data_IF_090548703644
#
_entry.id   IF_090548703644
#
_cell.length_a   1.000
_cell.length_b   1.000
_cell.length_c   1.000
_cell.angle_alpha   90.00
_cell.angle_beta   90.00
_cell.angle_gamma   90.00
#
_symmetry.space_group_name_H-M   'P 1'
#
loop_
_entity.id
_entity.type
_entity.pdbx_description
1 polymer ?
#
# COMPACT_ATOMS: atom_id res chain seq x y z
N UNK A 1 -18.36 1.64 33.14
CA UNK A 1 -16.75 1.07 32.39
C UNK A 1 -16.12 1.21 32.92
N UNK A 2 -15.28 0.92 33.66
CA UNK A 2 -13.77 1.00 34.53
C UNK A 2 -12.94 2.23 33.55
N UNK A 3 -11.68 2.48 33.50
CA UNK A 3 -10.83 2.96 32.46
C UNK A 3 -9.85 2.21 31.87
N UNK A 4 -9.84 1.19 32.14
CA UNK A 4 -9.06 -0.32 31.83
C UNK A 4 -9.73 -0.72 30.27
N UNK A 5 -11.25 -0.55 30.94
CA UNK A 5 -11.96 -1.40 29.88
C UNK A 5 -12.22 -0.96 28.75
N UNK A 6 -12.26 1.04 28.84
CA UNK A 6 -12.11 1.49 27.77
C UNK A 6 -11.09 1.97 27.16
N UNK A 7 -9.90 1.09 27.40
CA UNK A 7 -8.64 0.98 26.40
C UNK A 7 -8.69 -0.10 25.80
N UNK A 8 -8.98 -1.00 26.10
CA UNK A 8 -9.00 -2.51 25.74
C UNK A 8 -9.98 -2.93 24.59
N UNK A 9 -11.01 -1.81 24.27
CA UNK A 9 -11.93 -1.39 23.04
C UNK A 9 -11.82 -0.57 22.51
N UNK A 10 -11.68 0.15 21.34
CA UNK A 10 -12.36 1.32 20.88
C UNK A 10 -13.92 0.99 20.65
N UNK A 11 -14.74 2.21 20.51
CA UNK A 11 -16.14 1.78 20.11
C UNK A 11 -16.01 2.04 18.96
N UNK A 12 -15.97 2.02 17.84
CA UNK A 12 -16.19 2.76 16.25
C UNK A 12 -16.75 2.13 15.73
N UNK A 13 -17.91 2.33 14.70
CA UNK A 13 -18.31 1.98 13.62
C UNK A 13 -17.47 1.02 12.83
N UNK A 14 -16.37 1.35 12.37
CA UNK A 14 -15.55 0.50 11.72
C UNK A 14 -14.39 -0.52 12.65
N UNK A 15 -15.24 -0.53 13.80
CA UNK A 15 -13.95 -2.01 14.52
C UNK A 15 -14.59 -2.79 14.91
N UNK A 16 -13.20 -3.97 13.89
CA UNK A 16 -13.49 -5.58 13.82
C UNK A 16 -12.74 -5.74 15.08
N UNK A 17 -14.01 -7.01 15.58
CA UNK A 17 -13.45 -7.93 17.14
C UNK A 17 -12.20 -8.92 16.28
N UNK A 18 -11.05 -9.37 17.25
CA UNK A 18 -10.14 -10.15 16.68
C UNK A 18 -10.53 -11.53 16.11
N UNK A 19 -11.80 -11.61 16.14
CA UNK A 19 -11.95 -13.21 16.08
C UNK A 19 -12.32 -12.81 14.16
N UNK A 20 -13.23 -12.06 14.40
CA UNK A 20 -13.20 -11.44 12.68
C UNK A 20 -12.31 -10.68 11.84
N UNK A 21 -11.61 -10.26 12.50
CA UNK A 21 -10.49 -10.03 12.07
C UNK A 21 -9.73 -11.07 11.24
N UNK A 22 -9.14 -11.48 11.82
CA UNK A 22 -8.77 -13.12 11.36
C UNK A 22 -9.71 -14.09 10.35
N UNK A 23 -11.10 -14.16 10.58
CA UNK A 23 -12.12 -14.85 9.93
C UNK A 23 -11.74 -14.41 8.60
N UNK A 24 -12.16 -12.92 8.23
CA UNK A 24 -12.07 -11.75 7.08
C UNK A 24 -10.53 -11.49 6.91
N UNK A 25 -9.77 -11.89 7.14
CA UNK A 25 -8.21 -11.49 6.96
C UNK A 25 -8.18 -12.55 6.24
N UNK A 26 -7.98 -13.99 6.76
CA UNK A 26 -7.46 -15.17 6.43
C UNK A 26 -8.39 -15.56 4.85
N UNK A 27 -9.95 -14.87 4.88
CA UNK A 27 -10.52 -15.21 3.30
C UNK A 27 -9.78 -14.88 2.46
N UNK A 28 -9.61 -13.31 3.07
CA UNK A 28 -9.12 -12.21 2.15
C UNK A 28 -7.39 -12.69 1.04
N UNK A 29 -6.43 -13.30 2.09
CA UNK A 29 -5.01 -13.94 2.01
C UNK A 29 -5.79 -14.60 1.14
N UNK A 30 -6.04 -16.10 1.36
CA UNK A 30 -5.85 -17.36 0.41
C UNK A 30 -6.90 -16.74 -1.15
N UNK A 31 -7.70 -15.46 -1.04
CA UNK A 31 -8.67 -15.30 -2.17
C UNK A 31 -7.63 -14.40 -3.18
N UNK A 32 -6.53 -13.92 -2.23
CA UNK A 32 -4.96 -13.21 -2.85
C UNK A 32 -3.98 -14.07 -3.60
N UNK A 33 -3.85 -15.40 -2.88
CA UNK A 33 -3.34 -16.39 -3.12
C UNK A 33 -3.47 -16.71 -4.50
N UNK A 34 -5.00 -17.15 -4.43
CA UNK A 34 -5.86 -18.07 -5.52
C UNK A 34 -5.55 -17.28 -6.28
N UNK A 35 -5.73 -15.50 -6.56
CA UNK A 35 -5.43 -14.95 -7.69
C UNK A 35 -4.22 -15.01 -8.15
N UNK A 36 -3.10 -14.45 -7.23
CA UNK A 36 -1.50 -14.91 -7.80
C UNK A 36 -1.09 -15.82 -8.74
N UNK A 37 -1.28 -17.03 -8.45
CA UNK A 37 -1.39 -18.47 -8.83
C UNK A 37 -2.14 -18.09 -10.43
N UNK A 38 -3.26 -17.79 -10.03
CA UNK A 38 -3.99 -17.83 -11.48
C UNK A 38 -3.84 -17.08 -12.55
N UNK A 39 -2.57 -15.59 -12.00
CA UNK A 39 -2.20 -14.76 -12.95
C UNK A 39 -1.94 -15.14 -14.24
N UNK A 40 -0.53 -15.88 -14.28
CA UNK A 40 -0.12 -16.18 -15.73
C UNK A 40 -1.53 -17.01 -16.81
N UNK A 41 -2.61 -17.31 -16.69
CA UNK A 41 -3.42 -18.59 -17.13
C UNK A 41 -4.76 -16.86 -17.63
N UNK A 42 -5.02 -16.25 -17.22
CA UNK A 42 -5.55 -14.90 -17.32
C UNK A 42 -5.33 -14.25 -18.24
N UNK A 43 -6.33 -13.45 -19.06
CA UNK A 43 -6.54 -12.04 -20.10
C UNK A 43 -5.40 -11.04 -19.36
N UNK A 44 -4.47 -10.24 -19.81
CA UNK A 44 -3.90 -9.34 -18.90
C UNK A 44 -4.92 -8.20 -18.89
N UNK A 45 -5.59 -7.77 -19.81
CA UNK A 45 -6.65 -6.94 -19.71
C UNK A 45 -8.47 -7.04 -20.04
N UNK A 46 -9.09 -7.18 -19.48
CA UNK A 46 -10.78 -7.51 -20.12
C UNK A 46 -10.94 -6.67 -21.16
N UNK A 47 -9.79 -5.15 -21.43
CA UNK A 47 -10.51 -4.65 -22.37
C UNK A 47 -11.79 -4.17 -22.67
N UNK A 48 -12.69 -3.73 -21.12
CA UNK A 48 -14.05 -3.13 -21.32
C UNK A 48 -14.17 -1.77 -21.00
N UNK A 49 -15.08 -1.01 -22.20
CA UNK A 49 -14.91 0.27 -22.01
C UNK A 49 -15.29 0.79 -20.34
N UNK A 50 -14.89 2.34 -20.29
CA UNK A 50 -15.50 2.56 -19.09
C UNK A 50 -17.20 2.87 -18.20
N UNK A 51 -17.51 3.03 -19.63
CA UNK A 51 -19.26 2.52 -19.10
C UNK A 51 -19.42 0.95 -18.49
N UNK A 52 -18.47 -0.08 -18.69
CA UNK A 52 -18.90 -1.19 -17.84
C UNK A 52 -18.26 -0.81 -17.22
N UNK A 53 -17.35 -0.81 -16.92
CA UNK A 53 -16.69 -0.35 -15.77
C UNK A 53 -17.35 0.32 -14.55
N UNK A 54 -17.57 1.31 -14.69
CA UNK A 54 -18.79 2.13 -14.00
C UNK A 54 -20.13 1.64 -13.41
N UNK A 55 -20.41 0.83 -14.34
CA UNK A 55 -21.68 -0.10 -14.34
C UNK A 55 -21.53 -1.29 -12.68
N UNK A 56 -20.65 -2.18 -13.18
CA UNK A 56 -19.80 -2.70 -12.22
C UNK A 56 -19.55 -2.41 -11.16
N UNK A 57 -18.90 -1.06 -11.09
CA UNK A 57 -19.23 -0.61 -9.33
C UNK A 57 -19.99 0.42 -8.89
N UNK A 58 -21.18 0.33 -9.40
CA UNK A 58 -22.21 1.23 -9.43
C UNK A 58 -22.10 2.29 -9.35
N UNK A 59 -23.53 3.03 -9.71
CA UNK A 59 -23.77 4.42 -9.45
C UNK A 59 -24.37 5.20 -8.41
N UNK A 60 -24.83 4.28 -6.96
CA UNK A 60 -24.92 5.01 -5.84
C UNK A 60 -24.62 5.80 -5.55
N UNK A 61 -24.78 7.32 -5.23
CA UNK A 61 -24.79 7.86 -3.79
C UNK A 61 -23.64 7.33 -2.96
N UNK A 62 -23.25 8.28 -1.75
CA UNK A 62 -22.97 7.81 -0.60
C UNK A 62 -23.73 7.22 0.12
N UNK A 63 -23.44 5.54 0.96
CA UNK A 63 -24.18 5.13 1.36
C UNK A 63 -24.31 6.01 2.92
N UNK A 64 -25.89 5.95 3.40
CA UNK A 64 -26.26 6.08 4.57
C UNK A 64 -25.97 5.92 6.05
N UNK A 65 -25.63 4.27 5.32
CA UNK A 65 -25.89 3.02 6.13
C UNK A 65 -24.11 2.07 5.93
N UNK A 66 -23.99 1.46 6.89
CA UNK A 66 -22.69 0.53 6.60
C UNK A 66 -23.30 -0.68 5.99
N UNK A 67 -21.85 -1.31 5.42
CA UNK A 67 -22.09 -2.73 5.12
C UNK A 67 -20.86 -3.74 6.12
N UNK A 68 -21.36 -5.23 5.75
CA UNK A 68 -20.52 -5.64 6.57
C UNK A 68 -19.16 -6.20 5.49
N UNK A 69 -17.72 -5.86 6.81
CA UNK A 69 -16.83 -5.53 6.41
C UNK A 69 -16.19 -6.84 5.27
N UNK A 70 -16.76 -7.81 5.51
CA UNK A 70 -16.51 -9.34 4.68
C UNK A 70 -16.87 -9.22 3.23
N UNK A 71 -18.24 -8.43 3.06
CA UNK A 71 -19.00 -8.43 1.99
C UNK A 71 -18.50 -7.03 1.29
N UNK A 72 -18.03 -6.33 1.70
CA UNK A 72 -17.22 -5.41 0.82
C UNK A 72 -16.25 -5.36 0.44
N UNK A 73 -15.16 -6.21 1.35
CA UNK A 73 -13.75 -7.07 0.59
C UNK A 73 -14.06 -8.03 -0.06
N UNK A 74 -15.38 -9.01 -0.10
CA UNK A 74 -15.35 -9.98 -1.05
C UNK A 74 -15.61 -8.83 -2.59
N UNK A 75 -16.43 -8.05 -2.51
CA UNK A 75 -17.24 -7.73 -3.76
C UNK A 75 -16.32 -6.77 -4.45
N UNK A 76 -14.68 -6.04 -3.50
CA UNK A 76 -13.93 -4.91 -3.80
C UNK A 76 -12.93 -6.20 -4.70
N UNK A 77 -12.83 -7.52 -3.86
CA UNK A 77 -11.63 -8.15 -4.95
C UNK A 77 -12.49 -8.70 -5.87
N UNK A 78 -13.57 -9.06 -5.83
CA UNK A 78 -13.81 -9.75 -7.23
C UNK A 78 -14.27 -8.60 -8.29
N UNK A 79 -14.18 -6.93 -8.30
CA UNK A 79 -14.02 -5.97 -8.97
C UNK A 79 -12.75 -5.68 -9.93
N UNK A 80 -12.09 -5.99 -8.47
CA UNK A 80 -10.56 -5.91 -9.21
C UNK A 80 -9.91 -6.80 -9.74
N UNK A 81 -10.20 -8.65 -9.11
CA UNK A 81 -9.73 -9.46 -10.08
C UNK A 81 -10.18 -9.60 -11.33
N UNK A 82 -12.15 -9.06 -11.96
CA UNK A 82 -12.31 -9.54 -13.13
C UNK A 82 -12.48 -7.85 -13.84
N UNK A 83 -12.04 -6.93 -13.35
CA UNK A 83 -12.03 -5.63 -14.38
C UNK A 83 -11.07 -4.96 -14.20
N UNK A 84 -9.88 -5.22 -13.76
CA UNK A 84 -8.56 -4.76 -13.64
C UNK A 84 -7.87 -5.07 -14.85
N UNK A 85 -6.85 -4.18 -15.30
CA UNK A 85 -5.64 -4.47 -16.00
C UNK A 85 -4.28 -4.81 -15.24
N UNK A 86 -3.75 -5.88 -15.45
CA UNK A 86 -2.91 -6.85 -14.10
C UNK A 86 -1.29 -6.67 -14.83
N UNK A 87 -1.17 -5.28 -14.03
CA UNK A 87 0.39 -5.10 -14.43
C UNK A 87 1.53 -5.69 -13.76
N UNK A 88 0.89 -6.81 -13.05
CA UNK A 88 2.11 -7.88 -12.67
C UNK A 88 2.34 -9.49 -13.49
N UNK A 89 1.39 -9.04 -14.48
CA UNK A 89 0.99 -10.57 -15.29
C UNK A 89 2.54 -10.59 -16.36
N UNK A 90 2.82 -12.04 -16.54
CA UNK A 90 3.55 -12.16 -17.33
C UNK A 90 4.07 -11.65 -18.54
N UNK A 91 2.99 -11.37 -18.98
CA UNK A 91 2.52 -10.74 -20.42
C UNK A 91 2.04 -9.63 -20.69
N UNK A 92 2.41 -9.05 -19.34
CA UNK A 92 2.71 -6.95 -19.05
C UNK A 92 3.28 -6.66 -19.85
N UNK A 93 3.68 -5.72 -20.64
CA UNK A 93 4.64 -5.00 -21.66
C UNK A 93 4.72 -3.57 -21.94
N UNK A 94 4.37 -3.32 -20.97
CA UNK A 94 3.69 -1.52 -21.08
C UNK A 94 4.23 -1.31 -19.81
N UNK A 95 4.68 0.55 -19.93
CA UNK A 95 5.05 1.34 -19.05
C UNK A 95 5.87 0.90 -17.74
N UNK A 96 6.39 1.32 -16.98
CA UNK A 96 7.07 1.18 -15.83
C UNK A 96 6.50 0.47 -14.80
N UNK A 97 5.85 -0.47 -14.73
CA UNK A 97 5.55 -1.14 -13.31
C UNK A 97 5.76 -2.32 -13.10
N UNK A 98 6.58 -2.48 -11.95
CA UNK A 98 6.70 -4.28 -11.29
C UNK A 98 5.19 -5.06 -11.13
N UNK A 99 5.81 -6.53 -11.20
CA UNK A 99 4.94 -7.12 -10.33
C UNK A 99 4.92 -6.89 -8.79
N UNK A 100 3.97 -7.00 -8.19
CA UNK A 100 4.11 -6.67 -6.83
C UNK A 100 3.84 -7.90 -6.41
N UNK A 101 5.65 -7.77 -4.83
CA UNK A 101 6.55 -9.19 -4.40
C UNK A 101 5.34 -9.37 -3.66
N UNK A 102 5.02 -10.78 -3.33
CA UNK A 102 3.73 -11.19 -1.99
C UNK A 102 4.48 -10.94 -0.54
N UNK A 103 5.74 -11.07 -0.45
CA UNK A 103 6.15 -10.20 0.56
C UNK A 103 6.30 -9.00 0.96
N UNK A 104 5.91 -7.96 -0.28
CA UNK A 104 5.39 -6.87 0.13
C UNK A 104 4.07 -6.37 0.40
N UNK A 105 3.30 -7.09 -0.32
CA UNK A 105 1.85 -6.94 0.12
C UNK A 105 1.83 -6.85 1.71
N UNK A 106 1.96 -8.48 2.19
CA UNK A 106 2.54 -9.02 3.74
C UNK A 106 3.10 -7.77 4.40
N UNK A 107 4.17 -6.95 4.07
CA UNK A 107 4.70 -5.83 4.35
C UNK A 107 3.71 -4.64 4.40
N UNK A 108 2.99 -4.52 3.67
CA UNK A 108 2.18 -3.47 3.65
C UNK A 108 0.86 -3.53 4.87
N UNK A 109 0.65 -4.72 4.65
CA UNK A 109 -0.37 -5.13 5.63
C UNK A 109 -0.07 -5.00 6.78
N UNK A 110 1.22 -5.18 7.17
CA UNK A 110 1.82 -5.17 8.92
C UNK A 110 2.13 -3.55 8.81
N UNK A 111 2.33 -3.36 7.91
CA UNK A 111 2.74 -1.71 8.05
C UNK A 111 1.38 -0.83 8.71
N UNK A 112 0.52 -1.11 8.03
CA UNK A 112 -0.84 -0.56 7.99
C UNK A 112 -1.87 -1.19 9.36
N UNK A 113 -1.40 -2.01 10.05
CA UNK A 113 -1.47 -2.63 11.48
C UNK A 113 -1.14 -2.01 11.93
N UNK A 114 0.22 -1.65 12.11
CA UNK A 114 1.38 -1.01 13.05
C UNK A 114 0.72 0.86 13.16
N UNK A 115 0.58 0.78 11.76
CA UNK A 115 0.24 2.50 11.54
C UNK A 115 1.70 3.45 11.98
N UNK A 116 2.46 3.35 11.53
CA UNK A 116 3.91 4.26 12.03
C UNK A 116 3.90 5.26 11.59
N UNK A 117 4.40 6.05 12.18
CA UNK A 117 4.64 8.08 12.33
C UNK A 117 5.96 7.86 11.40
N UNK A 118 6.51 8.33 10.68
CA UNK A 118 7.52 8.49 10.11
C UNK A 118 8.01 9.82 10.14
N UNK A 119 7.24 10.15 11.01
CA UNK A 119 7.73 12.20 10.89
C UNK A 119 8.46 12.66 11.62
N UNK A 120 8.83 11.97 12.28
CA UNK A 120 10.17 11.93 13.42
C UNK A 120 10.12 10.77 14.40
N UNK A 121 12.22 10.75 14.59
CA UNK A 121 12.48 9.13 15.72
C UNK A 121 11.23 9.10 16.91
N UNK A 122 11.24 9.68 17.53
CA UNK A 122 10.44 9.59 18.46
C UNK A 122 9.37 9.34 18.30
N UNK A 123 8.80 9.00 17.28
CA UNK A 123 7.13 9.00 16.75
C UNK A 123 6.70 7.12 16.69
N UNK A 124 8.20 6.62 15.46
CA UNK A 124 8.14 5.33 15.31
C UNK A 124 9.57 5.11 15.20
N UNK A 125 10.67 4.57 16.26
CA UNK A 125 11.68 4.44 16.44
C UNK A 125 11.84 3.45 15.24
N UNK A 126 11.23 2.08 15.47
CA UNK A 126 11.89 1.18 15.01
C UNK A 126 11.32 1.15 13.34
N UNK A 127 10.43 2.16 12.87
CA UNK A 127 10.14 2.30 11.60
C UNK A 127 11.17 2.77 11.01
N UNK A 128 11.57 3.83 11.88
CA UNK A 128 12.59 4.98 10.93
C UNK A 128 14.24 4.40 11.12
N UNK A 129 14.27 3.52 12.07
CA UNK A 129 15.32 2.33 11.86
C UNK A 129 15.51 1.25 10.73
N UNK A 130 14.64 1.11 10.37
CA UNK A 130 13.89 -0.02 9.21
C UNK A 130 14.35 1.01 7.83
N UNK A 131 13.54 1.97 8.18
CA UNK A 131 14.20 2.94 6.53
C UNK A 131 15.18 3.67 6.38
N UNK A 132 16.37 4.16 7.48
CA UNK A 132 17.63 4.50 7.52
C UNK A 132 18.43 2.93 7.40
N UNK A 133 18.41 1.95 7.43
CA UNK A 133 18.77 0.54 7.37
C UNK A 133 18.43 0.75 5.61
N UNK A 134 17.30 0.17 4.98
CA UNK A 134 17.14 0.21 3.83
C UNK A 134 17.97 0.98 3.07
N UNK A 135 18.05 2.19 3.61
CA UNK A 135 18.81 3.51 2.72
C UNK A 135 19.88 3.29 2.41
N UNK A 136 20.72 2.56 3.70
CA UNK A 136 22.44 2.24 3.28
C UNK A 136 22.28 1.05 2.62
N UNK A 137 21.70 0.34 2.38
CA UNK A 137 21.66 -1.10 1.22
C UNK A 137 21.41 -0.64 0.21
N UNK A 138 20.28 0.61 -0.05
CA UNK A 138 20.72 0.82 -1.10
C UNK A 138 21.70 1.76 -1.76
N UNK A 139 22.04 2.33 -0.90
CA UNK A 139 23.34 3.56 -1.16
C UNK A 139 25.07 2.15 -1.53
N UNK A 140 24.47 1.04 -0.50
CA UNK A 140 25.97 0.45 -0.90
C UNK A 140 25.20 -0.55 -2.59
N UNK A 141 24.20 -1.55 -2.72
CA UNK A 141 23.81 -1.48 -4.20
C UNK A 141 24.59 -0.55 -5.37
N UNK A 142 24.38 0.74 -5.03
CA UNK A 142 24.07 1.75 -6.16
C UNK A 142 26.20 1.81 -5.62
N UNK A 143 26.71 1.47 -4.71
CA UNK A 143 28.23 1.95 -4.82
C UNK A 143 29.05 3.12 -4.04
N UNK A 144 27.97 4.48 -3.62
CA UNK A 144 27.48 5.22 -2.80
C UNK A 144 28.23 5.15 -1.22
N UNK A 145 28.90 6.21 -0.76
CA UNK A 145 29.31 5.80 0.68
C UNK A 145 27.70 5.90 1.51
N UNK A 146 28.39 4.78 2.23
CA UNK A 146 27.40 4.06 3.43
C UNK A 146 26.77 5.18 5.01
N UNK A 147 27.81 6.31 4.99
CA UNK A 147 27.58 7.82 5.49
C UNK A 147 26.56 8.33 5.19
N UNK A 148 25.98 8.46 3.79
CA UNK A 148 25.12 8.93 3.47
C UNK A 148 23.65 9.11 3.75
N UNK A 149 22.78 10.03 4.42
CA UNK A 149 21.77 10.85 4.32
C UNK A 149 20.50 10.34 3.55
N UNK A 150 19.19 9.92 3.57
CA UNK A 150 18.14 9.81 2.55
C UNK A 150 17.03 9.59 2.96
N UNK A 151 16.31 9.49 2.33
CA UNK A 151 14.81 9.12 2.86
C UNK A 151 13.82 8.29 2.03
N UNK A 152 12.69 7.71 2.03
CA UNK A 152 11.67 7.06 1.15
C UNK A 152 10.83 8.27 0.87
N UNK A 153 10.62 8.35 -0.28
CA UNK A 153 9.44 9.24 -0.69
C UNK A 153 8.09 8.45 -1.37
N UNK A 154 7.12 8.81 -1.95
CA UNK A 154 6.30 8.48 -2.53
C UNK A 154 6.00 8.31 -3.89
N UNK A 155 7.47 8.58 -4.74
CA UNK A 155 7.83 8.32 -5.67
C UNK A 155 8.95 8.75 -6.58
N UNK A 156 9.23 8.52 -7.93
CA UNK A 156 10.52 9.24 -8.71
C UNK A 156 10.02 10.71 -8.81
N UNK A 157 9.29 11.08 -8.79
CA UNK A 157 8.99 12.34 -8.89
C UNK A 157 9.06 13.70 -7.38
N UNK A 158 9.42 12.96 -6.33
CA UNK A 158 9.15 13.62 -5.24
C UNK A 158 10.81 13.34 -4.66
N UNK A 159 11.39 12.31 -5.44
CA UNK A 159 12.84 12.41 -5.10
C UNK A 159 13.54 12.90 -6.20
N UNK A 160 13.40 13.35 -7.53
CA UNK A 160 13.77 14.32 -8.26
C UNK A 160 13.44 15.67 -7.30
N UNK A 161 12.06 16.22 -6.84
CA UNK A 161 11.78 17.03 -6.22
C UNK A 161 12.97 17.24 -4.72
N UNK A 162 13.09 16.70 -4.03
CA UNK A 162 13.59 16.71 -2.99
C UNK A 162 15.35 16.90 -3.33
N UNK A 163 16.01 16.03 -4.48
CA UNK A 163 17.42 16.21 -5.20
C UNK A 163 17.62 17.50 -5.49
N UNK A 164 16.47 17.63 -6.75
CA UNK A 164 17.00 19.27 -6.86
C UNK A 164 17.15 19.94 -5.84
N UNK A 165 16.02 20.52 -4.98
CA UNK A 165 16.31 21.44 -3.44
C UNK A 165 17.40 21.48 -3.01
N UNK A 166 18.06 19.95 -2.79
CA UNK A 166 19.10 19.45 -2.35
C UNK A 166 20.07 20.31 -2.76
N UNK A 167 20.86 20.10 -4.05
CA UNK A 167 21.39 20.94 -4.98
C UNK A 167 21.13 21.98 -4.82
N UNK A 168 20.49 22.50 -5.01
CA UNK A 168 19.91 23.97 -5.10
C UNK A 168 20.24 24.23 -3.49
N UNK A 169 20.52 23.99 -2.60
CA UNK A 169 20.59 24.46 -1.24
C UNK A 169 21.95 24.38 -0.96
N UNK A 170 22.36 23.12 -1.58
CA UNK A 170 24.01 23.30 -1.49
C UNK A 170 24.64 24.40 -2.29
N UNK A 171 24.79 24.68 -3.70
CA UNK A 171 25.29 25.69 -4.95
C UNK A 171 24.57 26.90 -4.79
N UNK A 172 23.14 27.14 -4.65
CA UNK A 172 22.89 28.81 -4.93
C UNK A 172 23.10 29.19 -4.08
N UNK A 173 23.81 30.64 -4.00
CA UNK A 173 24.81 31.51 -3.83
C UNK A 173 23.54 32.86 -2.84
N UNK A 174 22.36 32.64 -3.24
CA UNK A 174 21.02 33.80 -2.96
C UNK A 174 19.64 32.60 -2.60
N UNK A 175 19.01 33.58 -1.50
CA UNK A 175 17.54 32.97 -1.32
C UNK A 175 16.60 33.46 -2.36
N UNK A 176 16.03 32.75 -2.83
CA UNK A 176 14.31 33.41 -3.32
C UNK A 176 13.30 33.10 -2.62
#
# INVERSE_FOLDING_TARGET
MGKKDALRYRIAPLEMTPTEFRKVGFQLVERIAEFLCSLPDRPVTPNEPPAVIREALGTGSLPQQGTEARDLLEEAADLLFDHSTFNGHPRFMAVITSSAAPIGALGDLLAAAVNPNLGGWPASPMGTEIEAQTIRWIAEMIGYPGDCGGLLVSGGNMGNFVGFLAARKAKASWDL
#
